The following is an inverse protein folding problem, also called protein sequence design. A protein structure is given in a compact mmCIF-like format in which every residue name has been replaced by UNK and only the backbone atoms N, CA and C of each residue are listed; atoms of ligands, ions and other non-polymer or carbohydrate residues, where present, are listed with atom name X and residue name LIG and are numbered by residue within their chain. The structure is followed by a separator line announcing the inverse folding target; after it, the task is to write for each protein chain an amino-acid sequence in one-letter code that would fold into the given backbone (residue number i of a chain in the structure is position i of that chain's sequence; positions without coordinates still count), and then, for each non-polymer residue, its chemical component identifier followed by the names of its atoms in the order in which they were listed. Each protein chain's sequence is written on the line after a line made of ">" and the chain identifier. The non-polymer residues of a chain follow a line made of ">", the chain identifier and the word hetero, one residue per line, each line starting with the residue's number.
data_IF_340738503627
#
_entry.id   IF_340738503627
#
_cell.length_a   1.000
_cell.length_b   1.000
_cell.length_c   1.000
_cell.angle_alpha   90.00
_cell.angle_beta   90.00
_cell.angle_gamma   90.00
#
_symmetry.space_group_name_H-M   'P 1'
#
loop_
_entity.id
_entity.type
_entity.pdbx_description
1 polymer ?
#
# COMPACT_ATOMS: atom_id res chain seq x y z
N UNK A 1 -24.12 -34.65 -15.40
CA UNK A 1 -22.80 -34.64 -15.46
C UNK A 1 -22.98 -33.32 -14.89
N UNK A 2 -22.10 -33.19 -13.55
CA UNK A 2 -22.22 -32.39 -12.82
C UNK A 2 -20.74 -31.45 -12.93
N UNK A 3 -20.56 -30.51 -13.85
CA UNK A 3 -19.52 -29.61 -14.35
C UNK A 3 -18.65 -28.23 -13.31
N UNK A 4 -19.63 -28.41 -12.23
CA UNK A 4 -20.20 -27.38 -11.34
C UNK A 4 -19.28 -26.75 -9.98
N UNK A 5 -18.58 -28.55 -9.98
CA UNK A 5 -17.43 -28.24 -8.85
C UNK A 5 -16.64 -27.72 -8.78
N UNK A 6 -15.80 -27.66 -9.67
CA UNK A 6 -14.41 -27.49 -9.91
C UNK A 6 -13.92 -25.83 -10.00
N UNK A 7 -15.04 -25.11 -10.69
CA UNK A 7 -14.78 -23.75 -10.99
C UNK A 7 -15.10 -22.83 -9.89
N UNK A 8 -16.74 -23.22 -9.03
CA UNK A 8 -17.18 -22.80 -7.39
C UNK A 8 -15.91 -23.21 -6.71
N UNK A 9 -15.11 -24.40 -6.20
CA UNK A 9 -13.75 -24.39 -5.92
C UNK A 9 -12.78 -23.53 -5.78
N UNK A 10 -12.40 -23.03 -7.06
CA UNK A 10 -11.35 -22.79 -7.10
C UNK A 10 -11.27 -20.88 -6.73
N UNK A 11 -12.83 -20.73 -6.88
CA UNK A 11 -13.18 -19.48 -6.68
C UNK A 11 -13.60 -19.29 -5.35
N UNK A 12 -13.38 -20.25 -4.59
CA UNK A 12 -14.02 -20.11 -2.87
C UNK A 12 -12.84 -20.24 -2.51
N UNK A 13 -11.77 -21.02 -3.01
CA UNK A 13 -10.62 -20.73 -2.54
C UNK A 13 -9.64 -19.48 -2.78
N UNK A 14 -9.54 -19.29 -4.21
CA UNK A 14 -9.19 -17.69 -4.15
C UNK A 14 -9.57 -16.30 -3.62
N UNK A 15 -11.18 -16.57 -3.38
CA UNK A 15 -12.11 -15.44 -2.16
C UNK A 15 -11.19 -15.50 -0.60
N UNK A 16 -11.01 -17.08 -0.55
CA UNK A 16 -10.44 -17.33 0.81
C UNK A 16 -9.30 -17.11 1.13
N UNK A 17 -8.49 -17.14 0.08
CA UNK A 17 -6.69 -16.25 0.10
C UNK A 17 -6.97 -15.13 -0.24
N UNK A 18 -7.56 -14.47 -0.71
CA UNK A 18 -7.55 -12.74 -0.48
C UNK A 18 -8.24 -12.09 0.49
N UNK A 19 -9.34 -12.85 0.98
CA UNK A 19 -9.63 -12.03 2.23
C UNK A 19 -9.03 -12.50 3.72
N UNK A 20 -7.97 -13.49 3.24
CA UNK A 20 -7.21 -14.39 4.74
C UNK A 20 -6.48 -12.89 5.36
N UNK A 21 -6.58 -12.75 6.50
CA UNK A 21 -6.03 -11.89 7.53
C UNK A 21 -4.61 -11.43 7.35
N UNK A 22 -3.70 -12.49 6.84
CA UNK A 22 -2.31 -12.10 6.50
C UNK A 22 -2.01 -11.08 5.00
N UNK A 23 -3.18 -11.74 3.98
CA UNK A 23 -2.64 -10.98 3.08
C UNK A 23 -3.21 -9.72 3.01
N UNK A 24 -4.49 -9.36 4.28
CA UNK A 24 -5.11 -8.20 4.28
C UNK A 24 -4.31 -6.93 5.06
N UNK A 25 -3.56 -7.55 5.75
CA UNK A 25 -2.95 -6.85 6.68
C UNK A 25 -1.20 -6.13 6.25
N UNK A 26 -0.70 -7.41 5.19
CA UNK A 26 0.21 -7.41 3.79
C UNK A 26 -0.37 -5.90 2.93
N UNK A 27 -1.34 -5.77 2.45
CA UNK A 27 -1.73 -5.18 1.46
C UNK A 27 -1.55 -3.57 2.55
N UNK A 28 -2.61 -3.49 3.85
CA UNK A 28 -2.74 -2.51 4.89
C UNK A 28 -1.38 -1.88 4.92
N UNK A 29 -0.24 -2.40 5.00
CA UNK A 29 0.83 -1.98 5.40
C UNK A 29 1.94 -1.72 4.23
N UNK A 30 1.86 -2.29 3.48
CA UNK A 30 2.48 -2.09 2.24
C UNK A 30 1.63 -0.45 2.02
N UNK A 31 0.41 -0.11 1.66
CA UNK A 31 -0.14 1.07 1.51
C UNK A 31 0.17 2.03 2.39
N UNK A 32 0.20 1.93 3.76
CA UNK A 32 0.63 2.84 4.85
C UNK A 32 2.51 3.18 4.30
N UNK A 33 3.48 2.11 4.28
CA UNK A 33 4.70 2.39 3.80
C UNK A 33 4.92 3.21 2.59
N UNK A 34 3.77 3.36 1.61
CA UNK A 34 3.98 4.02 -0.03
C UNK A 34 3.72 5.27 0.44
N UNK A 35 2.60 5.29 1.00
CA UNK A 35 2.33 6.50 1.38
C UNK A 35 2.87 7.23 2.36
N UNK A 36 3.68 7.06 2.86
CA UNK A 36 4.82 7.42 4.10
C UNK A 36 6.05 7.59 2.68
N UNK A 37 6.44 7.09 1.92
CA UNK A 37 7.75 6.72 0.97
C UNK A 37 6.88 8.12 0.11
N UNK A 38 5.83 7.99 -0.40
CA UNK A 38 5.57 9.55 -1.40
C UNK A 38 5.61 10.67 -0.85
N UNK A 39 5.23 10.66 0.78
CA UNK A 39 4.87 12.15 1.20
C UNK A 39 6.27 12.71 1.75
N UNK A 40 7.48 11.52 1.69
CA UNK A 40 8.54 12.40 2.04
C UNK A 40 9.84 12.35 1.40
N UNK A 41 9.88 11.28 0.17
CA UNK A 41 10.79 11.24 -0.86
C UNK A 41 10.49 11.46 -2.43
N UNK A 42 9.01 11.99 -2.81
CA UNK A 42 8.26 11.83 -3.84
C UNK A 42 8.63 13.53 -4.34
N UNK A 43 9.48 13.44 -5.58
CA UNK A 43 10.02 14.51 -6.05
C UNK A 43 8.54 15.33 -6.10
N UNK A 44 8.59 17.04 -5.48
CA UNK A 44 7.59 17.68 -6.10
C UNK A 44 8.47 18.59 -6.18
N UNK A 45 8.12 20.39 -6.90
CA UNK A 45 8.93 21.73 -7.04
C UNK A 45 8.92 22.15 -5.61
N UNK A 46 10.02 22.85 -5.50
CA UNK A 46 10.27 23.62 -4.03
C UNK A 46 8.91 24.38 -4.08
N UNK A 47 8.18 24.03 -3.85
CA UNK A 47 6.70 25.04 -3.33
C UNK A 47 6.74 24.93 -2.23
N UNK A 48 6.73 25.99 -0.70
CA UNK A 48 6.56 25.69 0.31
C UNK A 48 5.41 25.01 0.92
N UNK A 49 4.90 23.63 0.35
CA UNK A 49 3.69 22.94 1.00
C UNK A 49 3.92 23.00 2.10
N UNK A 50 3.04 21.90 2.79
CA UNK A 50 2.95 21.80 4.31
C UNK A 50 3.63 19.99 3.73
N UNK A 51 4.24 19.70 3.17
CA UNK A 51 4.98 18.91 3.06
C UNK A 51 6.10 18.30 3.08
N UNK A 52 6.43 19.61 2.18
CA UNK A 52 8.11 19.98 1.91
C UNK A 52 8.43 21.17 3.50
N UNK A 53 7.70 20.92 3.80
CA UNK A 53 7.72 22.18 5.69
C UNK A 53 7.98 20.73 6.63
N UNK A 54 6.99 19.73 6.39
CA UNK A 54 7.10 18.55 7.24
C UNK A 54 8.49 17.86 7.48
N UNK A 55 8.67 17.99 5.79
CA UNK A 55 10.40 16.97 5.83
C UNK A 55 11.41 17.98 5.91
N UNK A 56 11.56 19.33 6.43
CA UNK A 56 12.44 20.25 7.17
C UNK A 56 12.70 19.86 8.68
N UNK A 57 11.42 19.41 9.26
CA UNK A 57 11.17 19.04 10.36
C UNK A 57 11.52 17.56 10.90
N UNK A 58 11.69 16.63 9.51
CA UNK A 58 12.15 15.53 10.08
C UNK A 58 13.86 15.49 9.94
N UNK A 59 14.64 14.86 10.66
CA UNK A 59 15.77 15.09 10.72
C UNK A 59 17.34 14.29 9.70
N UNK A 60 16.43 13.64 9.20
CA UNK A 60 17.13 12.64 8.31
C UNK A 60 16.60 12.50 6.99
N UNK A 61 15.47 13.29 6.69
CA UNK A 61 14.96 13.62 4.95
C UNK A 61 15.50 14.73 4.10
N UNK A 62 16.32 14.22 3.58
CA UNK A 62 17.15 15.71 2.70
C UNK A 62 16.16 16.35 1.75
N UNK A 63 16.10 17.31 1.42
CA UNK A 63 15.13 18.45 0.82
C UNK A 63 15.60 19.36 -0.20
N UNK A 64 17.03 19.76 -0.44
CA UNK A 64 17.63 20.36 -1.44
C UNK A 64 19.50 20.70 -0.53
#
# INVERSE_FOLDING_TARGET
>A
MRATNNFTYVQKRAIGWTLSLPVQLTLYTSLCALSLWTVYFSTYPAVHDSMHSLRHHTLTISCH
#
